data_IF_108819399483
#
_entry.id   IF_108819399483
#
_cell.length_a   1.000
_cell.length_b   1.000
_cell.length_c   1.000
_cell.angle_alpha   90.00
_cell.angle_beta   90.00
_cell.angle_gamma   90.00
#
_symmetry.space_group_name_H-M   'P 1'
#
loop_
_entity.id
_entity.type
_entity.pdbx_description
1 polymer ?
#
# COMPACT_ATOMS: atom_id res chain seq x y z
N UNK A 1 -1.51 4.49 22.22
CA UNK A 1 -2.65 5.23 21.13
C UNK A 1 -3.59 4.24 20.62
N UNK A 2 -3.18 4.22 19.40
CA UNK A 2 -4.03 3.07 18.72
C UNK A 2 -4.22 2.51 18.42
N UNK A 3 -3.80 1.79 19.41
CA UNK A 3 -4.47 0.35 19.99
C UNK A 3 -5.55 0.04 21.28
N UNK A 4 -5.64 1.33 21.57
CA UNK A 4 -6.94 1.66 22.43
C UNK A 4 -8.10 2.27 21.54
N UNK A 5 -9.50 1.11 21.41
CA UNK A 5 -10.48 1.26 20.44
C UNK A 5 -11.13 2.84 20.62
N UNK A 6 -11.26 3.23 22.01
CA UNK A 6 -11.76 4.60 22.10
C UNK A 6 -10.41 5.73 21.44
N UNK A 7 -9.79 5.89 21.58
CA UNK A 7 -8.56 6.97 21.17
C UNK A 7 -8.43 6.90 19.47
N UNK A 8 -8.51 5.20 18.97
CA UNK A 8 -8.79 5.23 17.86
C UNK A 8 -9.64 5.89 16.79
N UNK A 9 -10.73 5.40 17.85
CA UNK A 9 -12.04 5.69 16.81
C UNK A 9 -12.15 7.52 17.09
N UNK A 10 -12.16 7.98 18.08
CA UNK A 10 -12.01 9.44 17.99
C UNK A 10 -10.89 10.34 16.58
N UNK A 11 -9.67 9.37 16.77
CA UNK A 11 -8.99 9.95 16.01
C UNK A 11 -9.32 10.02 14.49
N UNK A 12 -10.13 8.76 14.54
CA UNK A 12 -10.85 8.49 13.11
C UNK A 12 -11.43 8.97 12.88
N UNK A 13 -12.44 9.42 13.38
CA UNK A 13 -13.52 10.49 13.22
C UNK A 13 -12.88 11.92 13.13
N UNK A 14 -12.07 12.56 14.06
CA UNK A 14 -11.27 13.63 14.05
C UNK A 14 -11.04 13.85 12.22
N UNK A 15 -9.80 12.96 12.03
CA UNK A 15 -9.60 12.51 10.70
C UNK A 15 -10.82 12.88 9.34
N UNK A 16 -12.28 11.89 9.66
CA UNK A 16 -13.20 11.77 8.55
C UNK A 16 -13.59 13.81 8.74
N UNK A 17 -14.54 14.16 9.47
CA UNK A 17 -14.54 15.28 9.95
C UNK A 17 -13.70 16.36 8.89
N UNK A 18 -12.13 16.57 9.13
CA UNK A 18 -11.52 17.65 8.85
C UNK A 18 -10.96 17.02 6.79
N UNK A 19 -11.28 15.88 6.66
CA UNK A 19 -11.11 15.54 4.90
C UNK A 19 -12.27 15.17 4.44
N UNK A 20 -13.21 15.40 4.49
CA UNK A 20 -14.79 15.19 3.95
C UNK A 20 -14.64 14.20 2.95
N UNK A 21 -14.68 14.83 1.96
CA UNK A 21 -15.22 13.46 1.08
C UNK A 21 -13.77 12.97 0.53
N UNK A 22 -12.97 13.19 0.84
CA UNK A 22 -10.92 12.94 0.14
C UNK A 22 -11.20 11.40 0.48
N UNK A 23 -10.64 10.77 0.04
CA UNK A 23 -10.47 9.15 0.85
C UNK A 23 -9.15 9.15 1.51
N UNK A 24 -10.24 8.11 2.48
CA UNK A 24 -8.79 7.56 3.50
C UNK A 24 -8.71 6.26 3.48
N UNK A 25 -7.58 6.01 3.25
CA UNK A 25 -6.78 4.70 3.71
C UNK A 25 -5.99 4.41 4.59
N UNK A 26 -7.10 3.35 5.76
CA UNK A 26 -6.43 3.10 6.81
C UNK A 26 -5.22 1.98 6.76
N UNK A 27 -4.27 2.14 7.45
CA UNK A 27 -2.83 1.20 7.41
C UNK A 27 -2.39 0.69 8.75
N UNK A 28 -2.32 -0.30 8.85
CA UNK A 28 -1.10 -0.76 10.10
C UNK A 28 -0.24 -1.08 9.02
N UNK A 29 1.26 -0.68 9.74
CA UNK A 29 2.15 -1.26 9.00
C UNK A 29 3.03 -2.10 10.23
N UNK A 30 3.06 -3.40 9.84
CA UNK A 30 3.57 -3.83 11.11
C UNK A 30 5.56 -4.09 10.88
N UNK A 31 5.84 -4.07 12.18
CA UNK A 31 7.31 -4.15 11.93
C UNK A 31 8.02 -5.21 10.67
N UNK A 32 7.33 -7.01 10.34
CA UNK A 32 7.25 -7.54 9.76
C UNK A 32 7.59 -7.29 8.15
N UNK A 33 6.96 -6.09 8.06
CA UNK A 33 7.04 -5.34 6.78
C UNK A 33 7.65 -3.41 6.97
N UNK A 34 8.39 -3.10 8.24
CA UNK A 34 9.46 -1.92 8.01
C UNK A 34 8.59 -1.00 8.39
N UNK A 35 7.36 -1.45 9.67
CA UNK A 35 6.94 -0.27 10.78
C UNK A 35 7.41 -0.52 12.07
N UNK A 36 6.60 0.24 12.59
CA UNK A 36 7.03 0.28 14.26
C UNK A 36 6.26 -0.81 15.09
N UNK A 37 4.52 -1.05 14.57
CA UNK A 37 3.73 -1.80 15.05
C UNK A 37 4.38 -3.56 15.04
N UNK A 38 4.67 -3.76 16.24
CA UNK A 38 4.38 -4.92 16.69
C UNK A 38 2.96 -5.74 17.13
N UNK A 39 2.62 -6.81 16.43
CA UNK A 39 1.21 -7.10 16.84
C UNK A 39 0.65 -8.51 16.06
N UNK A 40 0.31 -9.17 17.17
CA UNK A 40 0.00 -10.49 16.83
C UNK A 40 -1.08 -10.24 15.17
N UNK A 41 -1.31 -11.91 14.54
CA UNK A 41 -2.17 -11.50 13.54
C UNK A 41 -4.01 -11.44 13.76
N UNK A 42 -4.16 -12.32 14.95
CA UNK A 42 -5.74 -11.96 15.69
C UNK A 42 -5.77 -10.70 16.02
N UNK A 43 -4.97 -10.19 16.92
CA UNK A 43 -5.04 -8.86 17.33
C UNK A 43 -5.55 -7.71 16.01
N UNK A 44 -4.36 -8.29 14.96
CA UNK A 44 -4.17 -7.40 13.93
C UNK A 44 -5.82 -7.18 13.24
N UNK A 45 -6.22 -8.49 12.74
CA UNK A 45 -7.28 -9.04 12.03
C UNK A 45 -8.48 -8.00 12.57
N UNK A 46 -8.83 -8.44 13.84
CA UNK A 46 -9.79 -7.83 14.89
C UNK A 46 -9.52 -6.63 14.59
N UNK A 47 -8.23 -5.76 15.18
CA UNK A 47 -8.52 -4.07 14.61
C UNK A 47 -8.82 -3.82 13.45
N UNK A 48 -8.14 -4.53 12.20
CA UNK A 48 -8.86 -4.51 11.09
C UNK A 48 -10.37 -4.20 10.59
N UNK A 49 -10.72 -5.31 11.21
CA UNK A 49 -11.98 -5.74 11.16
C UNK A 49 -12.94 -4.16 11.79
N UNK A 50 -12.71 -4.21 13.29
CA UNK A 50 -13.28 -3.15 13.41
C UNK A 50 -13.31 -1.23 13.06
N UNK A 51 -12.07 -1.31 11.92
CA UNK A 51 -11.93 0.27 11.66
C UNK A 51 -13.01 -0.09 10.79
N UNK A 52 -12.55 -1.40 9.56
CA UNK A 52 -14.28 -1.36 8.60
C UNK A 52 -15.55 -1.22 8.83
N UNK A 53 -15.72 -1.57 9.79
CA UNK A 53 -17.33 -1.64 10.68
C UNK A 53 -17.47 -0.11 11.00
N UNK A 54 -16.82 0.89 10.98
CA UNK A 54 -16.82 1.76 11.80
C UNK A 54 -17.16 3.09 10.70
N UNK A 55 -16.92 2.75 10.01
CA UNK A 55 -17.63 3.25 8.31
C UNK A 55 -16.83 4.68 8.41
N UNK A 56 -15.83 4.90 8.92
CA UNK A 56 -14.91 6.11 8.63
C UNK A 56 -14.17 6.01 7.59
N UNK A 57 -13.46 4.71 7.38
CA UNK A 57 -12.80 4.72 5.88
C UNK A 57 -13.45 4.61 4.78
N UNK A 58 -12.58 4.64 3.67
CA UNK A 58 -12.86 4.04 2.20
C UNK A 58 -12.09 3.15 1.58
N UNK A 59 -10.66 2.83 2.68
CA UNK A 59 -10.01 1.64 1.75
C UNK A 59 -9.23 1.27 3.12
N UNK A 60 -8.83 -0.16 2.60
CA UNK A 60 -7.83 -0.66 4.05
C UNK A 60 -6.65 -1.34 3.44
N UNK A 61 -5.34 -0.84 3.94
CA UNK A 61 -4.35 -1.79 3.77
C UNK A 61 -4.10 -2.74 4.40
N UNK A 62 -4.06 -4.26 3.90
CA UNK A 62 -3.51 -5.40 4.71
C UNK A 62 -2.65 -6.44 4.18
N UNK A 63 -1.68 -6.55 5.07
CA UNK A 63 -0.32 -6.99 4.63
C UNK A 63 -0.39 -8.20 4.56
N UNK A 64 0.27 -9.22 3.02
CA UNK A 64 0.55 -10.44 2.64
C UNK A 64 0.94 -11.09 3.62
N UNK A 65 1.47 -10.65 4.42
CA UNK A 65 2.86 -11.07 5.11
C UNK A 65 1.82 -12.14 6.36
N UNK A 66 0.51 -11.17 6.54
CA UNK A 66 -0.44 -11.57 7.39
C UNK A 66 -1.20 -13.44 7.10
N UNK A 67 -0.62 -13.82 6.79
CA UNK A 67 -1.54 -14.86 5.82
C UNK A 67 -2.49 -14.79 4.48
N UNK A 68 -2.78 -15.80 3.49
CA UNK A 68 -4.23 -15.74 2.55
C UNK A 68 -5.60 -15.90 3.55
N UNK A 69 -5.53 -16.65 4.54
CA UNK A 69 -6.92 -16.79 5.32
C UNK A 69 -7.04 -15.34 5.71
N UNK A 70 -5.77 -14.68 6.27
CA UNK A 70 -6.33 -13.15 7.05
C UNK A 70 -6.63 -12.14 6.05
N UNK A 71 -6.31 -12.55 4.82
CA UNK A 71 -6.34 -11.33 3.72
C UNK A 71 -7.93 -12.13 3.54
N UNK A 72 -8.18 -13.06 2.76
CA UNK A 72 -9.80 -13.49 2.42
C UNK A 72 -10.46 -13.01 3.38
N UNK A 73 -10.65 -13.29 5.04
CA UNK A 73 -11.19 -12.78 5.66
C UNK A 73 -11.58 -11.21 5.54
N UNK A 74 -10.36 -10.61 5.81
CA UNK A 74 -10.88 -9.44 5.65
C UNK A 74 -11.29 -8.83 4.44
N UNK A 75 -11.02 -8.80 2.96
CA UNK A 75 -11.49 -9.05 2.13
C UNK A 75 -13.08 -8.88 2.12
N UNK A 76 -13.46 -10.08 2.15
CA UNK A 76 -14.55 -10.38 2.37
C UNK A 76 -15.81 -9.59 3.54
N UNK A 77 -15.03 -8.95 4.69
CA UNK A 77 -15.51 -7.80 5.51
C UNK A 77 -15.61 -6.61 4.53
N UNK A 78 -14.60 -6.39 4.26
CA UNK A 78 -14.57 -4.66 3.35
C UNK A 78 -15.94 -5.11 2.49
N UNK A 79 -15.57 -5.71 1.95
CA UNK A 79 -16.66 -5.39 0.46
C UNK A 79 -18.48 -5.69 0.69
N UNK A 80 -18.17 -6.58 2.31
CA UNK A 80 -19.80 -6.22 2.66
C UNK A 80 -20.05 -4.75 3.30
N UNK A 81 -18.89 -4.34 3.05
CA UNK A 81 -19.54 -2.68 3.52
C UNK A 81 -19.24 -1.35 2.75
N UNK A 82 -18.72 -2.19 1.11
CA UNK A 82 -18.20 -1.07 0.77
C UNK A 82 -16.70 -0.92 0.61
N UNK A 83 -15.92 -1.23 1.46
CA UNK A 83 -14.40 -0.57 1.92
C UNK A 83 -13.79 -1.53 0.75
N UNK A 84 -12.97 -0.65 0.35
CA UNK A 84 -11.79 -1.32 -0.98
C UNK A 84 -10.38 -1.68 0.15
N UNK A 85 -10.03 -2.51 -0.64
CA UNK A 85 -8.70 -3.69 0.12
C UNK A 85 -7.81 -3.52 -0.82
N UNK A 86 -6.42 -2.45 -0.40
CA UNK A 86 -5.25 -2.31 -0.92
C UNK A 86 -4.59 -3.50 0.07
N UNK A 87 -4.07 -4.80 -0.87
CA UNK A 87 -3.55 -5.55 -0.18
C UNK A 87 -1.22 -5.33 -0.35
N UNK A 88 -0.86 -5.25 0.76
CA UNK A 88 -0.04 -5.04 0.37
C UNK A 88 1.35 -5.88 0.44
N UNK A 89 2.82 -6.14 0.47
CA UNK A 89 3.96 -6.55 0.54
C UNK A 89 4.66 -5.53 0.56
N UNK A 90 6.16 -5.22 1.81
CA UNK A 90 7.06 -4.51 1.34
C UNK A 90 8.32 -5.39 1.96
N UNK A 91 9.44 -5.31 0.72
CA UNK A 91 10.73 -5.87 1.07
C UNK A 91 11.72 -4.92 1.40
N UNK A 92 12.02 -4.74 2.62
CA UNK A 92 13.18 -3.67 3.27
C UNK A 92 14.47 -4.06 3.11
N UNK A 93 14.64 -5.20 2.80
CA UNK A 93 15.97 -5.76 1.97
C UNK A 93 16.49 -5.96 1.30
N UNK A 94 15.62 -6.10 0.38
CA UNK A 94 16.41 -6.50 -1.35
C UNK A 94 15.03 -6.33 -2.07
N UNK A 95 15.15 -6.06 -3.61
CA UNK A 95 14.35 -5.90 -4.82
C UNK A 95 14.41 -7.57 -4.92
N UNK A 96 12.99 -8.39 -5.15
CA UNK A 96 13.34 -10.02 -5.34
C UNK A 96 13.45 -9.72 -7.30
N UNK A 97 13.73 -10.36 -8.22
CA UNK A 97 13.37 -11.14 -9.19
C UNK A 97 12.11 -10.63 -9.76
N UNK A 98 12.16 -10.42 -11.22
CA UNK A 98 11.04 -10.14 -11.92
C UNK A 98 9.47 -10.78 -11.62
N UNK A 99 9.84 -12.46 -11.72
CA UNK A 99 8.57 -13.27 -11.62
C UNK A 99 8.47 -13.32 -9.73
N UNK A 100 9.17 -12.93 -9.00
CA UNK A 100 8.65 -13.12 -7.78
C UNK A 100 8.05 -11.45 -7.38
N UNK A 101 8.36 -11.07 -7.80
CA UNK A 101 7.17 -9.80 -8.00
C UNK A 101 5.75 -9.86 -8.47
N UNK A 102 6.04 -10.28 -9.47
CA UNK A 102 4.84 -10.45 -10.37
C UNK A 102 4.02 -11.84 -9.42
N UNK A 103 4.54 -12.69 -9.13
CA UNK A 103 3.70 -13.89 -8.60
C UNK A 103 2.81 -13.60 -7.34
N UNK A 104 3.77 -12.25 -6.39
CA UNK A 104 3.31 -12.14 -5.45
C UNK A 104 1.67 -10.74 -5.46
N UNK A 105 2.35 -10.12 -6.67
CA UNK A 105 1.20 -9.46 -6.86
C UNK A 105 0.13 -10.09 -7.44
N UNK A 106 0.26 -10.83 -8.06
CA UNK A 106 -0.92 -11.74 -9.17
C UNK A 106 -1.59 -12.44 -7.43
N UNK A 107 -1.02 -13.07 -6.40
CA UNK A 107 -1.51 -13.68 -5.25
C UNK A 107 -2.54 -13.21 -5.04
N UNK A 108 -2.22 -11.53 -4.74
CA UNK A 108 -3.00 -10.88 -4.20
C UNK A 108 -4.19 -10.61 -5.00
N UNK A 109 -4.07 -10.42 -6.49
CA UNK A 109 -5.33 -10.37 -7.28
C UNK A 109 -5.98 -11.53 -6.99
N UNK A 110 -5.97 -12.31 -7.23
CA UNK A 110 -6.55 -13.88 -6.49
C UNK A 110 -7.33 -14.06 -5.45
N UNK A 111 -6.67 -13.52 -4.17
CA UNK A 111 -7.18 -13.21 -3.10
C UNK A 111 -8.24 -12.10 -2.91
N UNK A 112 -8.71 -11.30 -4.18
CA UNK A 112 -9.44 -10.87 -4.35
C UNK A 112 -9.32 -9.10 -4.23
N UNK A 113 -8.58 -8.66 -3.46
CA UNK A 113 -8.17 -7.56 -3.44
C UNK A 113 -8.36 -6.49 -4.66
N UNK A 114 -8.90 -5.18 -4.25
CA UNK A 114 -9.23 -4.22 -5.54
C UNK A 114 -7.57 -3.35 -5.92
N UNK A 115 -6.68 -3.58 -5.18
CA UNK A 115 -5.84 -2.85 -5.99
C UNK A 115 -4.49 -4.01 -4.92
N UNK A 116 -3.55 -4.31 -5.64
CA UNK A 116 -2.23 -4.80 -5.07
C UNK A 116 -1.15 -3.51 -4.96
N UNK A 117 -0.23 -4.04 -4.04
CA UNK A 117 0.52 -3.15 -4.04
C UNK A 117 1.90 -4.14 -2.97
N UNK A 118 3.19 -3.50 -4.15
CA UNK A 118 4.64 -3.84 -3.80
C UNK A 118 5.09 -2.92 -3.40
N UNK A 119 6.28 -2.33 -2.10
CA UNK A 119 7.36 -1.25 -2.47
C UNK A 119 8.62 -2.35 -1.70
N UNK A 120 9.60 -2.15 -2.35
CA UNK A 120 11.23 -2.61 -2.78
C UNK A 120 12.00 -2.10 -2.49
N UNK A 121 13.14 -2.76 -1.62
CA UNK A 121 14.51 -2.20 -1.27
C UNK A 121 15.46 -2.04 -2.26
N UNK A 122 15.75 -0.94 -3.31
CA UNK A 122 16.64 -1.45 -4.16
C UNK A 122 17.96 -1.37 -3.44
N UNK A 123 18.87 -2.21 -4.15
CA UNK A 123 20.52 -2.26 -3.65
C UNK A 123 21.58 -1.41 -4.86
N UNK A 124 21.09 -1.55 -5.87
CA UNK A 124 21.58 -0.95 -7.16
C UNK A 124 20.47 -0.23 -8.34
N UNK A 125 20.95 0.25 -9.14
CA UNK A 125 19.83 1.00 -10.25
C UNK A 125 19.26 -0.13 -10.94
N UNK A 126 19.65 -1.49 -11.06
CA UNK A 126 19.55 -2.69 -12.23
C UNK A 126 17.61 -3.23 -11.01
N UNK A 127 18.07 -3.25 -9.55
CA UNK A 127 16.72 -3.13 -9.12
C UNK A 127 15.65 -2.40 -9.68
N UNK A 128 15.66 -1.23 -9.91
CA UNK A 128 14.62 -0.26 -9.74
C UNK A 128 14.15 -0.76 -11.08
N UNK A 129 14.89 -0.92 -12.71
CA UNK A 129 14.69 -0.96 -13.61
C UNK A 129 13.84 -2.28 -13.20
N UNK A 130 14.11 -3.46 -12.76
CA UNK A 130 13.47 -4.60 -12.44
C UNK A 130 12.09 -4.88 -11.48
N UNK A 131 11.53 -3.37 -11.14
CA UNK A 131 10.38 -3.31 -10.56
C UNK A 131 9.99 -2.53 -11.85
N UNK A 132 10.46 -1.68 -12.29
CA UNK A 132 9.64 -1.24 -13.17
C UNK A 132 9.03 -1.94 -14.16
N UNK A 133 10.10 -2.65 -14.56
CA UNK A 133 10.08 -4.31 -15.71
C UNK A 133 8.94 -5.21 -14.99
N UNK A 134 8.61 -5.20 -13.75
CA UNK A 134 7.54 -6.22 -13.36
C UNK A 134 6.19 -5.07 -13.14
N UNK A 135 6.40 -4.05 -12.98
CA UNK A 135 5.49 -3.01 -13.12
C UNK A 135 4.56 -3.15 -14.29
N UNK A 136 5.65 -2.96 -15.19
CA UNK A 136 4.80 -2.39 -16.92
C UNK A 136 3.84 -4.61 -17.17
N UNK A 137 4.71 -5.31 -16.87
CA UNK A 137 4.31 -6.43 -17.25
C UNK A 137 2.86 -6.68 -16.42
N UNK A 138 2.62 -6.69 -15.52
CA UNK A 138 1.49 -6.38 -14.31
C UNK A 138 0.44 -5.84 -15.19
N UNK A 139 0.84 -4.53 -16.00
CA UNK A 139 -0.03 -3.45 -16.67
C UNK A 139 -0.54 -4.39 -17.98
N UNK A 140 0.29 -4.43 -19.01
CA UNK A 140 0.14 -5.89 -19.88
C UNK A 140 -0.14 -6.58 -19.93
N UNK A 141 -0.13 -7.50 -18.93
CA UNK A 141 -0.80 -8.98 -18.71
C UNK A 141 -1.56 -9.67 -18.03
N UNK A 142 -1.41 -8.53 -16.18
CA UNK A 142 -2.23 -8.72 -15.81
C UNK A 142 -3.00 -7.86 -14.91
N UNK A 143 -3.76 -6.92 -15.90
CA UNK A 143 -4.86 -5.76 -15.37
C UNK A 143 -6.09 -5.95 -14.65
N UNK A 144 -6.08 -6.72 -14.43
CA UNK A 144 -7.55 -7.09 -13.56
C UNK A 144 -7.76 -6.56 -12.33
N UNK A 145 -6.27 -6.25 -12.04
CA UNK A 145 -6.16 -5.32 -10.22
C UNK A 145 -5.13 -4.04 -10.93
N UNK A 146 -5.75 -2.70 -10.44
CA UNK A 146 -4.66 -1.92 -10.22
C UNK A 146 -3.68 -2.00 -9.54
N UNK A 147 -2.22 -1.45 -10.23
CA UNK A 147 -1.16 -1.52 -9.19
C UNK A 147 -0.59 -0.80 -8.72
N UNK A 148 0.16 -0.93 -7.38
CA UNK A 148 0.91 -0.03 -6.90
C UNK A 148 2.32 -0.06 -6.83
N UNK A 149 3.01 -0.12 -7.38
CA UNK A 149 4.85 -0.70 -7.13
C UNK A 149 5.56 1.18 -6.91
N UNK A 150 6.35 0.57 -5.81
CA UNK A 150 7.75 1.53 -5.68
C UNK A 150 8.72 0.83 -5.27
N UNK A 151 9.73 1.68 -5.67
CA UNK A 151 11.71 1.03 -5.27
C UNK A 151 11.64 2.23 -3.76
N UNK A 152 11.91 2.01 -3.04
CA UNK A 152 12.41 2.87 -1.82
C UNK A 152 13.74 3.43 -2.28
N UNK A 153 14.31 4.01 -0.97
CA UNK A 153 15.99 4.81 -0.93
C UNK A 153 15.55 6.06 -1.81
N UNK A 154 16.53 6.42 -1.87
CA UNK A 154 16.86 7.92 -2.74
C UNK A 154 17.14 7.22 -4.13
N UNK A 155 17.97 5.79 -4.19
CA UNK A 155 18.03 5.17 -5.67
C UNK A 155 16.29 4.72 -6.25
N UNK A 156 16.11 4.72 -5.76
CA UNK A 156 14.53 4.33 -6.15
C UNK A 156 13.47 5.77 -6.35
N UNK A 157 14.03 6.58 -5.79
CA UNK A 157 12.87 7.76 -6.40
C UNK A 157 12.62 8.33 -7.56
N UNK A 158 12.75 7.29 -8.84
CA UNK A 158 12.49 7.50 -9.66
C UNK A 158 11.26 7.27 -10.13
N UNK A 159 11.02 6.13 -9.41
CA UNK A 159 9.93 4.88 -9.49
C UNK A 159 8.67 5.67 -8.87
N UNK A 160 9.26 6.68 -8.17
CA UNK A 160 7.85 7.23 -7.58
C UNK A 160 7.27 8.60 -8.41
N UNK A 161 8.20 9.03 -9.30
CA UNK A 161 7.95 9.69 -10.57
C UNK A 161 7.48 9.74 -11.76
N UNK A 162 7.97 8.22 -12.21
CA UNK A 162 7.72 7.66 -13.74
C UNK A 162 6.45 6.63 -13.43
N UNK A 163 6.20 6.20 -12.00
CA UNK A 163 5.15 4.99 -11.93
C UNK A 163 4.67 4.71 -12.98
N UNK A 164 3.52 5.72 -13.16
CA UNK A 164 2.21 5.83 -13.77
C UNK A 164 3.11 6.04 -15.19
N UNK A 165 3.61 5.92 -15.83
CA UNK A 165 4.18 5.19 -17.53
C UNK A 165 3.95 3.97 -17.47
N UNK A 166 4.95 3.05 -16.45
CA UNK A 166 4.62 1.84 -16.70
C UNK A 166 3.49 0.94 -15.64
N UNK A 167 2.32 1.80 -15.18
CA UNK A 167 0.85 1.58 -15.14
C UNK A 167 1.04 1.28 -13.73
N UNK A 168 1.75 2.18 -12.55
CA UNK A 168 1.72 1.98 -11.35
C UNK A 168 0.80 3.51 -11.13
N UNK A 169 -0.74 2.90 -10.38
CA UNK A 169 -1.84 3.56 -10.08
C UNK A 169 -2.08 4.37 -9.14
N UNK A 170 -0.72 4.77 -8.40
CA UNK A 170 -0.80 5.54 -6.83
C UNK A 170 0.38 5.86 -6.72
N UNK A 171 1.00 6.63 -6.40
CA UNK A 171 2.48 7.20 -5.54
C UNK A 171 2.22 7.74 -4.14
N UNK A 172 3.07 8.35 -3.36
CA UNK A 172 2.86 8.69 -1.60
C UNK A 172 4.24 9.50 -1.67
N UNK A 173 3.57 10.84 -1.77
CA UNK A 173 4.47 11.95 -1.24
C UNK A 173 4.14 12.06 -0.15
N UNK A 174 4.86 12.87 0.83
CA UNK A 174 4.94 13.46 2.37
C UNK A 174 4.36 15.16 2.50
N UNK A 175 3.35 14.89 3.28
CA UNK A 175 3.01 16.46 3.71
C UNK A 175 3.59 16.60 4.88
N UNK A 176 4.57 16.07 5.57
CA UNK A 176 5.29 16.63 6.57
C UNK A 176 6.95 15.50 6.84
N UNK A 177 6.54 15.02 7.52
CA UNK A 177 7.80 13.56 8.22
C UNK A 177 7.30 12.75 6.87
N UNK A 178 8.47 12.33 6.28
CA UNK A 178 8.52 10.75 5.73
C UNK A 178 8.08 9.62 6.33
N UNK A 179 7.07 9.25 5.86
CA UNK A 179 6.73 7.55 6.59
C UNK A 179 7.67 6.41 5.74
N UNK A 180 8.59 6.56 4.97
CA UNK A 180 9.18 5.89 4.20
C UNK A 180 10.71 6.02 3.19
N UNK A 181 11.27 5.33 3.40
CA UNK A 181 12.61 6.08 2.54
C UNK A 181 12.25 6.31 0.77
N UNK A 182 12.79 7.60 0.30
CA UNK A 182 13.03 8.29 -0.81
C UNK A 182 11.54 9.07 -0.88
N UNK A 183 10.61 8.76 0.09
CA UNK A 183 9.61 9.97 -0.17
C UNK A 183 9.57 11.32 -0.74
N UNK A 184 9.00 11.88 -1.13
CA UNK A 184 9.17 13.37 -1.51
C UNK A 184 8.11 14.31 -1.41
N UNK A 185 8.20 15.68 -0.82
CA UNK A 185 7.47 16.51 -0.82
C UNK A 185 5.99 16.41 -1.48
N UNK A 186 4.76 16.32 -1.33
CA UNK A 186 3.70 16.33 -1.92
C UNK A 186 3.32 17.09 -3.04
N UNK A 187 3.69 18.00 -2.58
CA UNK A 187 3.67 19.49 -4.02
C UNK A 187 4.53 19.08 -4.52
N UNK A 188 6.09 18.73 -4.26
CA UNK A 188 7.04 18.66 -5.27
C UNK A 188 6.84 17.24 -6.12
N UNK A 189 5.90 16.41 -5.90
CA UNK A 189 5.45 15.20 -6.60
C UNK A 189 4.54 15.71 -7.86
N UNK A 190 3.82 16.51 -7.14
CA UNK A 190 2.48 16.21 -7.94
C UNK A 190 2.91 17.33 -9.00
N UNK A 191 3.66 18.61 -9.28
CA UNK A 191 4.46 19.26 -9.88
C UNK A 191 5.23 17.79 -11.06
N UNK A 192 5.70 17.16 -10.63
CA UNK A 192 6.50 15.88 -11.77
C UNK A 192 5.37 15.31 -12.28
N UNK A 193 4.27 14.60 -11.76
CA UNK A 193 2.94 13.37 -11.93
C UNK A 193 2.48 14.78 -12.80
N UNK A 194 2.48 16.18 -12.70
CA UNK A 194 1.61 16.87 -13.73
C UNK A 194 2.22 17.34 -15.19
N UNK A 195 3.82 17.51 -15.23
CA UNK A 195 4.74 17.38 -16.12
C UNK A 195 4.82 16.09 -16.88
N UNK A 196 4.66 14.72 -16.98
CA UNK A 196 4.76 13.37 -17.44
C UNK A 196 3.34 12.99 -17.49
N UNK A 197 2.34 13.81 -17.44
CA UNK A 197 0.68 13.69 -17.97
C UNK A 197 0.44 14.07 -18.88
#
# INVERSE_FOLDING_TARGET
GMEDPEVRTKAMTLFRNALGNIPVLFTIRTRVEGGMMEIDTETYTKTILAVIDSGLIDLVDVELSRGEETMKTIVAAAHRVGVKVVASRHDFTATPDKNIIISNLCLMQSLGADIVKFAVMPQCERDVLTLLDATLTMKEEHSDTPVITMSMSPTGVISRICGQLVGSCVTFGTAGKASAPGQIPANLLSTFLQTLA
#
